data_IF_509266386997
#
_entry.id   IF_509266386997
#
_cell.length_a   1.000
_cell.length_b   1.000
_cell.length_c   1.000
_cell.angle_alpha   90.00
_cell.angle_beta   90.00
_cell.angle_gamma   90.00
#
_symmetry.space_group_name_H-M   'P 1'
#
loop_
_entity.id
_entity.type
_entity.pdbx_description
1 polymer ?
#
# COMPACT_ATOMS: atom_id res chain seq x y z
N UNK A 1 34.30 58.26 45.63
CA UNK A 1 32.91 58.19 46.34
C UNK A 1 32.05 57.25 45.40
N UNK A 2 31.68 56.08 46.60
CA UNK A 2 30.65 55.42 46.13
C UNK A 2 30.80 54.40 45.18
N UNK A 3 31.40 53.42 45.18
CA UNK A 3 30.64 52.01 44.81
C UNK A 3 29.50 51.92 44.98
N UNK A 4 28.06 51.52 43.74
CA UNK A 4 26.93 50.31 44.14
C UNK A 4 27.32 49.35 42.80
N UNK A 5 27.91 48.03 42.98
CA UNK A 5 27.64 46.79 42.18
C UNK A 5 26.38 46.53 42.61
N UNK A 6 25.34 46.23 41.87
CA UNK A 6 24.40 44.88 41.87
C UNK A 6 23.94 44.18 40.70
N UNK A 7 24.17 43.21 40.60
CA UNK A 7 23.84 41.66 39.74
C UNK A 7 23.06 41.95 38.28
N UNK A 8 23.91 41.39 37.47
CA UNK A 8 23.67 40.71 36.03
C UNK A 8 23.28 39.25 36.67
N UNK A 9 21.87 39.21 36.83
CA UNK A 9 21.13 37.84 36.12
C UNK A 9 20.98 37.32 35.18
N UNK A 10 21.97 36.23 34.81
CA UNK A 10 22.33 34.92 34.03
C UNK A 10 20.81 34.03 33.90
N UNK A 11 19.81 34.49 33.25
CA UNK A 11 18.69 33.53 32.95
C UNK A 11 19.71 32.67 31.95
N UNK A 12 19.86 31.40 32.19
CA UNK A 12 20.34 30.56 31.15
C UNK A 12 18.79 29.43 30.95
N UNK A 13 18.63 29.73 29.85
CA UNK A 13 17.35 29.30 29.14
C UNK A 13 18.24 27.11 28.32
N UNK A 14 17.78 26.73 29.25
CA UNK A 14 17.87 24.73 28.69
C UNK A 14 16.78 25.00 27.60
N UNK A 15 17.64 25.19 26.19
CA UNK A 15 16.79 24.48 25.34
C UNK A 15 16.49 22.90 25.15
N UNK A 16 15.77 22.61 25.68
CA UNK A 16 15.06 21.22 25.93
C UNK A 16 14.79 21.06 24.58
N UNK A 17 15.47 20.66 23.68
CA UNK A 17 15.96 19.69 22.25
C UNK A 17 14.74 18.46 22.48
N UNK A 18 13.50 18.51 21.79
CA UNK A 18 12.66 17.45 21.30
C UNK A 18 13.49 16.80 20.70
N UNK A 19 13.48 15.25 20.57
CA UNK A 19 14.27 14.55 19.64
C UNK A 19 13.47 14.93 18.42
N UNK A 20 14.18 14.95 17.60
CA UNK A 20 13.02 15.05 16.53
C UNK A 20 13.04 13.75 15.92
N UNK A 21 11.17 13.27 16.10
CA UNK A 21 11.13 11.83 15.61
C UNK A 21 11.26 12.16 14.03
N UNK A 22 12.67 11.63 13.86
CA UNK A 22 12.93 11.15 12.17
C UNK A 22 11.70 10.34 12.11
N UNK A 23 10.97 10.27 11.31
CA UNK A 23 10.06 9.26 10.56
C UNK A 23 10.57 8.36 10.15
N UNK A 24 10.97 7.17 10.34
CA UNK A 24 11.20 5.93 10.69
C UNK A 24 10.63 5.72 9.16
N UNK A 25 11.59 5.66 8.08
CA UNK A 25 11.14 5.04 7.11
C UNK A 25 10.92 3.66 6.97
N UNK A 26 9.37 3.17 7.60
CA UNK A 26 9.19 1.79 7.54
C UNK A 26 10.27 0.96 6.06
N UNK A 27 10.83 0.10 6.42
CA UNK A 27 11.63 -0.23 5.20
C UNK A 27 12.54 -0.89 5.51
N UNK A 28 13.19 -0.79 4.34
CA UNK A 28 14.99 -1.74 4.64
C UNK A 28 15.67 -2.21 3.33
N UNK A 29 16.60 -2.39 3.62
CA UNK A 29 17.47 -3.56 2.45
C UNK A 29 17.64 -4.86 2.97
N UNK A 30 17.13 -5.79 1.92
CA UNK A 30 17.22 -7.03 2.00
C UNK A 30 18.28 -7.56 0.87
N UNK A 31 19.51 -8.23 1.77
CA UNK A 31 20.26 -8.71 0.73
C UNK A 31 20.31 -10.46 0.40
N UNK A 32 19.55 -10.92 -0.71
CA UNK A 32 19.48 -12.16 -1.00
C UNK A 32 20.94 -12.85 -1.76
N UNK A 33 20.42 -14.63 -1.30
CA UNK A 33 21.93 -15.21 -2.18
C UNK A 33 20.38 -15.96 -3.17
N UNK A 34 20.95 -16.04 -4.39
CA UNK A 34 20.02 -16.26 -5.27
C UNK A 34 20.73 -18.05 -6.20
N UNK A 35 20.06 -18.43 -6.94
CA UNK A 35 20.78 -19.68 -7.83
C UNK A 35 21.75 -19.03 -8.72
N UNK A 36 22.66 -19.86 -9.01
CA UNK A 36 24.05 -19.22 -10.03
C UNK A 36 24.99 -18.65 -9.24
N UNK A 37 24.85 -18.73 -7.96
CA UNK A 37 25.58 -17.81 -6.90
C UNK A 37 25.79 -15.97 -7.02
N UNK A 38 24.68 -15.87 -7.55
CA UNK A 38 24.34 -14.41 -7.75
C UNK A 38 23.89 -13.95 -6.24
N UNK A 39 23.72 -12.74 -6.18
CA UNK A 39 23.55 -11.86 -5.10
C UNK A 39 22.70 -10.56 -5.84
N UNK A 40 21.48 -10.48 -4.72
CA UNK A 40 20.88 -9.04 -5.30
C UNK A 40 20.31 -8.56 -3.97
N UNK A 41 20.34 -7.31 -3.80
CA UNK A 41 20.46 -6.25 -2.89
C UNK A 41 18.51 -5.88 -3.34
N UNK A 42 17.83 -5.92 -2.73
CA UNK A 42 16.38 -4.66 -2.84
C UNK A 42 15.74 -4.32 -1.37
N UNK A 43 15.94 -2.86 -1.66
CA UNK A 43 15.57 -2.34 -1.07
C UNK A 43 13.64 -1.65 -0.88
N UNK A 44 13.08 -2.03 0.33
CA UNK A 44 11.82 -2.53 0.17
C UNK A 44 11.02 -0.80 0.84
N UNK A 45 10.40 -0.24 0.65
CA UNK A 45 9.67 0.81 1.31
C UNK A 45 7.89 0.38 1.51
N UNK A 46 7.72 1.22 2.58
CA UNK A 46 6.16 0.59 3.11
C UNK A 46 5.32 1.83 3.60
N UNK A 47 4.52 1.77 3.53
CA UNK A 47 3.42 2.99 3.96
C UNK A 47 3.49 2.75 5.75
N UNK A 48 2.49 3.75 6.00
CA UNK A 48 2.27 3.59 7.47
C UNK A 48 1.03 2.72 8.07
N UNK A 49 0.63 1.90 6.97
CA UNK A 49 -0.10 0.57 7.96
C UNK A 49 1.12 -0.70 7.27
N UNK A 50 2.05 -0.64 6.99
CA UNK A 50 3.13 -1.31 6.43
C UNK A 50 3.00 -2.75 5.22
N UNK A 51 2.09 -1.78 4.64
CA UNK A 51 1.79 -2.03 3.16
C UNK A 51 3.38 -2.10 2.38
N UNK A 52 3.50 -2.18 1.42
CA UNK A 52 4.52 -2.32 -0.03
C UNK A 52 4.44 -1.31 -0.44
N UNK A 53 4.81 -0.12 -0.85
CA UNK A 53 5.04 0.67 -2.49
C UNK A 53 5.72 0.77 -2.84
N UNK A 54 7.34 0.43 -2.73
CA UNK A 54 8.23 0.14 -3.56
C UNK A 54 9.24 -0.74 -3.20
N UNK A 55 9.68 -1.61 -4.08
CA UNK A 55 11.44 -2.07 -4.49
C UNK A 55 11.94 -1.75 -5.26
N UNK A 56 13.38 -1.46 -4.59
CA UNK A 56 14.46 -1.08 -5.51
C UNK A 56 15.65 -2.03 -5.73
N UNK A 57 16.11 -1.67 -6.77
CA UNK A 57 16.99 -2.56 -6.94
C UNK A 57 18.29 -2.41 -7.64
N UNK A 58 19.41 -2.97 -8.17
CA UNK A 58 20.36 -2.60 -9.27
C UNK A 58 20.78 -3.76 -10.20
N UNK A 59 19.85 -3.29 -11.09
CA UNK A 59 20.16 -4.37 -12.45
C UNK A 59 20.95 -3.79 -13.60
N UNK A 60 22.13 -4.59 -14.10
CA UNK A 60 22.74 -4.18 -15.18
C UNK A 60 23.26 -3.16 -14.59
N UNK A 61 24.03 -2.62 -13.49
CA UNK A 61 24.32 -1.07 -13.35
C UNK A 61 23.19 -0.12 -13.06
N UNK A 62 22.43 -0.36 -13.51
CA UNK A 62 21.43 0.96 -13.38
C UNK A 62 20.23 0.84 -12.40
N UNK A 63 19.89 1.59 -11.35
CA UNK A 63 18.60 1.68 -10.39
C UNK A 63 17.68 1.48 -10.87
N UNK A 64 16.67 0.44 -10.12
CA UNK A 64 15.00 0.53 -10.71
C UNK A 64 14.50 0.41 -9.53
N UNK A 65 13.21 1.25 -10.04
CA UNK A 65 12.17 1.41 -8.58
C UNK A 65 11.25 1.12 -9.52
N UNK A 66 10.69 0.06 -8.79
CA UNK A 66 9.64 -0.42 -9.04
C UNK A 66 8.50 -0.84 -7.84
N UNK A 67 7.41 -0.24 -8.61
CA UNK A 67 6.37 0.07 -7.52
C UNK A 67 5.33 -1.20 -7.16
N UNK A 68 4.49 -1.01 -6.25
CA UNK A 68 3.99 -2.17 -5.79
C UNK A 68 2.54 -2.69 -7.00
N UNK A 69 2.24 -3.55 -7.46
CA UNK A 69 1.24 -3.49 -8.11
C UNK A 69 0.31 -4.30 -7.66
N UNK A 70 -0.44 -3.45 -6.94
CA UNK A 70 -1.85 -3.74 -6.48
C UNK A 70 -2.67 -4.91 -7.11
N UNK A 71 -2.49 -4.66 -8.38
CA UNK A 71 -3.52 -5.54 -9.11
C UNK A 71 -3.37 -6.92 -9.47
N UNK A 72 -2.03 -7.51 -8.98
CA UNK A 72 -1.63 -8.33 -9.23
C UNK A 72 -1.45 -9.38 -7.79
N UNK A 73 -0.90 -8.44 -6.70
CA UNK A 73 -0.62 -9.15 -5.69
C UNK A 73 -1.75 -9.32 -4.55
N UNK A 74 -1.58 -10.19 -3.87
CA UNK A 74 -2.48 -11.27 -3.34
C UNK A 74 -1.90 -11.54 -1.51
N UNK A 75 -2.68 -12.31 -1.24
CA UNK A 75 -2.39 -12.83 0.73
C UNK A 75 -0.98 -14.21 0.15
N UNK A 76 -1.04 -14.68 -0.14
CA UNK A 76 -0.08 -15.08 -0.84
C UNK A 76 1.28 -14.92 -1.21
N UNK A 77 1.12 -13.84 -2.59
CA UNK A 77 1.90 -13.77 -3.10
C UNK A 77 1.80 -11.79 -3.76
N UNK A 78 3.21 -11.36 -3.40
CA UNK A 78 3.69 -9.62 -3.63
C UNK A 78 4.31 -9.52 -5.02
N UNK A 79 3.45 -8.94 -5.59
CA UNK A 79 4.22 -7.90 -7.36
C UNK A 79 4.50 -6.79 -6.84
N UNK A 80 5.60 -6.19 -7.46
CA UNK A 80 6.29 -5.18 -7.99
C UNK A 80 6.49 -4.88 -9.59
N UNK A 81 6.31 -3.83 -10.03
CA UNK A 81 6.85 -3.57 -11.57
C UNK A 81 7.40 -2.34 -11.76
N UNK A 82 8.06 -2.10 -12.76
CA UNK A 82 8.43 -0.58 -13.32
C UNK A 82 8.05 -0.36 -14.37
N UNK A 83 7.79 0.68 -15.15
CA UNK A 83 7.59 1.20 -16.62
C UNK A 83 8.35 0.46 -17.70
N UNK A 84 9.82 -0.10 -17.42
CA UNK A 84 10.31 -0.74 -18.03
C UNK A 84 9.67 -2.14 -18.33
N UNK A 85 9.11 -2.51 -17.59
CA UNK A 85 8.49 -4.04 -17.50
C UNK A 85 9.26 -5.11 -16.74
N UNK A 86 10.26 -4.83 -15.98
CA UNK A 86 11.14 -5.32 -14.76
C UNK A 86 10.08 -6.04 -13.26
N UNK A 87 9.99 -7.24 -13.51
CA UNK A 87 8.63 -7.71 -12.31
C UNK A 87 9.81 -8.02 -10.70
N UNK A 88 9.07 -7.79 -10.05
CA UNK A 88 9.94 -8.60 -8.80
C UNK A 88 8.65 -8.88 -7.87
N UNK A 89 8.53 -10.66 -8.17
CA UNK A 89 7.61 -11.41 -7.18
C UNK A 89 8.37 -12.01 -5.84
N UNK A 90 7.62 -12.10 -4.63
CA UNK A 90 7.76 -12.41 -3.40
C UNK A 90 6.25 -13.19 -2.73
N UNK A 91 6.78 -14.21 -1.88
CA UNK A 91 5.66 -14.31 -0.97
C UNK A 91 4.89 -13.07 -0.79
N UNK A 92 4.04 -13.21 0.55
CA UNK A 92 3.17 -12.09 0.70
C UNK A 92 4.21 -11.34 2.11
N UNK A 93 4.38 -9.93 1.35
CA UNK A 93 5.30 -8.58 2.34
C UNK A 93 4.69 -7.92 3.04
N UNK A 94 5.35 -7.85 4.29
CA UNK A 94 5.00 -6.19 5.04
C UNK A 94 5.99 -5.62 5.58
N UNK A 95 5.35 -4.64 6.12
CA UNK A 95 6.93 -4.00 6.97
C UNK A 95 7.58 -4.83 7.99
N UNK A 96 7.30 -6.31 8.82
CA UNK A 96 6.86 -6.62 9.66
C UNK A 96 8.16 -8.27 9.46
N UNK A 97 7.67 -8.65 7.87
CA UNK A 97 8.05 -10.32 7.79
C UNK A 97 8.91 -10.03 6.10
N UNK A 98 9.17 -8.59 5.70
CA UNK A 98 10.02 -8.45 3.71
C UNK A 98 11.72 -9.61 4.53
N UNK A 99 12.26 -9.08 5.38
CA UNK A 99 13.75 -9.28 5.58
C UNK A 99 13.56 -11.29 5.33
N UNK A 100 13.02 -11.83 5.58
CA UNK A 100 12.40 -13.20 5.51
C UNK A 100 12.37 -13.90 4.25
N UNK A 101 11.28 -13.43 3.70
CA UNK A 101 10.67 -13.66 2.20
C UNK A 101 11.46 -13.40 1.20
N UNK A 102 11.36 -14.48 0.27
CA UNK A 102 12.18 -14.59 -1.18
C UNK A 102 11.72 -13.91 -2.18
N UNK A 103 12.39 -14.38 -3.21
CA UNK A 103 12.37 -13.39 -4.12
C UNK A 103 12.95 -13.63 -5.70
N UNK A 104 12.17 -13.66 -6.58
CA UNK A 104 12.22 -13.50 -7.91
C UNK A 104 12.04 -12.49 -9.27
N UNK A 105 13.29 -12.31 -10.30
CA UNK A 105 13.41 -10.87 -10.35
C UNK A 105 13.20 -11.52 -11.94
N UNK A 106 12.37 -10.52 -13.00
CA UNK A 106 12.26 -10.69 -14.59
C UNK A 106 12.73 -9.74 -15.44
N UNK A 107 13.13 -9.98 -16.50
CA UNK A 107 13.35 -8.88 -17.42
C UNK A 107 11.93 -8.78 -18.00
N UNK A 108 11.77 -7.65 -18.49
CA UNK A 108 10.73 -7.33 -19.61
C UNK A 108 10.01 -8.53 -20.76
N UNK A 109 11.07 -8.66 -20.96
CA UNK A 109 11.13 -9.91 -22.23
C UNK A 109 10.50 -10.78 -21.01
N UNK A 110 10.42 -11.46 -20.33
CA UNK A 110 9.77 -12.64 -19.55
C UNK A 110 11.52 -13.83 -19.32
N UNK A 111 12.33 -13.08 -19.37
CA UNK A 111 13.54 -13.74 -18.75
C UNK A 111 14.11 -13.99 -17.37
N UNK A 112 13.92 -14.62 -16.79
CA UNK A 112 14.70 -14.86 -15.23
C UNK A 112 15.61 -14.16 -14.53
N UNK A 113 16.31 -13.01 -14.10
CA UNK A 113 17.40 -12.63 -13.81
C UNK A 113 17.88 -13.11 -12.81
N UNK A 114 16.66 -13.27 -11.95
CA UNK A 114 17.39 -14.00 -10.64
C UNK A 114 15.83 -14.29 -9.91
N UNK A 115 16.40 -15.71 -9.57
CA UNK A 115 16.11 -17.01 -9.61
C UNK A 115 16.06 -17.67 -7.83
N UNK A 116 15.36 -18.16 -7.37
CA UNK A 116 15.75 -18.84 -6.15
C UNK A 116 16.31 -17.96 -5.24
N UNK A 117 15.77 -17.04 -5.12
CA UNK A 117 16.61 -15.71 -3.58
C UNK A 117 16.06 -15.73 -2.60
N UNK A 118 16.93 -16.16 -2.03
CA UNK A 118 16.73 -16.03 0.29
C UNK A 118 17.46 -15.10 0.69
N UNK A 119 17.08 -14.67 1.36
CA UNK A 119 17.38 -13.59 2.25
C UNK A 119 18.02 -14.35 3.30
N UNK A 120 18.78 -13.69 4.09
CA UNK A 120 19.32 -14.15 5.13
C UNK A 120 18.44 -14.62 6.57
N UNK A 121 18.37 -15.65 7.07
CA UNK A 121 17.15 -15.64 8.04
C UNK A 121 15.80 -16.54 7.35
N UNK A 122 15.93 -16.61 6.42
CA UNK A 122 14.52 -17.48 5.44
C UNK A 122 14.64 -18.82 5.83
N UNK A 123 13.83 -19.21 7.03
CA UNK A 123 13.74 -20.67 7.42
C UNK A 123 13.31 -21.44 5.99
N UNK A 124 13.94 -22.13 5.50
CA UNK A 124 13.69 -23.35 4.43
C UNK A 124 12.60 -24.21 5.05
N UNK A 125 11.30 -23.57 5.50
CA UNK A 125 10.76 -24.38 5.04
C UNK A 125 10.17 -25.15 4.04
N UNK A 126 9.97 -26.18 4.05
CA UNK A 126 9.43 -27.28 2.91
C UNK A 126 7.75 -26.78 2.60
N UNK A 127 8.25 -25.23 1.62
CA UNK A 127 6.63 -25.01 1.18
C UNK A 127 6.02 -25.76 0.35
N UNK A 128 5.22 -26.65 -0.02
CA UNK A 128 4.45 -27.02 -1.25
C UNK A 128 4.26 -25.50 -2.03
N UNK A 129 4.63 -25.67 -3.47
CA UNK A 129 4.16 -25.06 -4.20
C UNK A 129 2.61 -24.03 -3.98
N UNK A 130 2.53 -22.61 -3.91
CA UNK A 130 1.80 -21.92 -3.79
C UNK A 130 0.35 -22.85 -5.10
N UNK A 131 -0.66 -23.54 -4.09
CA UNK A 131 -1.79 -23.76 -4.67
C UNK A 131 -2.66 -22.76 -4.90
N UNK A 132 -2.80 -22.41 -5.94
CA UNK A 132 -4.45 -21.33 -7.12
C UNK A 132 -5.17 -21.69 -6.02
N UNK A 133 -5.43 -20.43 -4.56
CA UNK A 133 -6.40 -20.59 -4.39
C UNK A 133 -7.34 -19.30 -5.14
N UNK A 134 -8.49 -19.74 -5.72
CA UNK A 134 -8.88 -18.78 -6.58
C UNK A 134 -9.71 -17.33 -5.81
N UNK A 135 -9.26 -16.12 -6.08
CA UNK A 135 -9.31 -15.04 -5.44
C UNK A 135 -10.61 -15.02 -5.32
N UNK A 136 -10.74 -14.60 -3.63
CA UNK A 136 -11.90 -14.02 -2.81
C UNK A 136 -11.84 -12.51 -2.31
N UNK A 137 -10.78 -12.16 -2.98
CA UNK A 137 -10.11 -10.83 -2.48
C UNK A 137 -11.81 -9.57 -3.23
N UNK A 138 -12.67 -9.82 -2.87
CA UNK A 138 -13.60 -8.22 -2.63
C UNK A 138 -15.17 -9.31 -2.88
N UNK A 139 -16.19 -8.31 -3.09
CA UNK A 139 -17.54 -8.53 -3.13
C UNK A 139 -18.50 -7.32 -3.38
N UNK A 140 -19.72 -7.43 -4.05
CA UNK A 140 -20.21 -6.03 -4.60
C UNK A 140 -21.25 -5.84 -3.21
N UNK A 141 -21.19 -4.37 -3.29
CA UNK A 141 -22.29 -3.55 -1.87
C UNK A 141 -23.85 -2.75 -2.50
N UNK A 142 -24.42 -3.23 -2.59
CA UNK A 142 -25.56 -2.48 -2.89
C UNK A 142 -26.05 -1.24 -1.76
N UNK A 143 -26.26 -0.18 -2.22
CA UNK A 143 -26.16 1.03 -1.40
C UNK A 143 -27.66 1.72 -1.70
N UNK A 144 -28.04 2.27 -0.38
CA UNK A 144 -29.34 3.24 -0.67
C UNK A 144 -28.55 4.93 -0.07
N UNK A 145 -28.95 5.52 -0.77
CA UNK A 145 -28.40 6.84 -0.40
C UNK A 145 -29.98 7.75 -0.15
N UNK A 146 -29.06 9.10 0.61
CA UNK A 146 -30.43 9.90 0.23
C UNK A 146 -31.14 10.14 -0.86
N UNK A 147 -32.28 10.97 -1.16
CA UNK A 147 -32.78 11.41 -2.49
C UNK A 147 -33.34 9.83 -2.74
N UNK A 148 -33.46 8.72 -2.31
CA UNK A 148 -33.92 7.48 -3.08
C UNK A 148 -33.02 6.89 -3.54
N UNK A 149 -31.69 7.31 -4.02
CA UNK A 149 -30.63 6.80 -5.25
C UNK A 149 -29.85 5.63 -4.02
N UNK A 150 -29.91 5.31 -5.38
CA UNK A 150 -29.00 3.63 -5.60
C UNK A 150 -27.80 3.63 -6.15
N UNK A 151 -27.10 2.94 -5.37
CA UNK A 151 -25.82 2.89 -6.26
C UNK A 151 -25.18 0.84 -5.48
N UNK A 152 -24.80 0.59 -6.78
CA UNK A 152 -24.02 -0.74 -6.48
C UNK A 152 -21.77 -0.54 -6.87
N UNK A 153 -21.60 -0.84 -5.43
CA UNK A 153 -20.46 -0.85 -5.88
C UNK A 153 -19.91 -1.99 -5.75
N UNK A 154 -18.69 -2.88 -6.62
CA UNK A 154 -17.75 -3.74 -6.30
C UNK A 154 -16.14 -3.37 -5.84
N UNK A 155 -16.36 -3.90 -4.94
CA UNK A 155 -15.01 -3.66 -3.98
C UNK A 155 -14.12 -4.71 -4.66
N UNK A 156 -12.37 -4.81 -4.56
CA UNK A 156 -11.27 -5.65 -4.44
C UNK A 156 -10.66 -5.06 -3.46
N UNK A 157 -10.21 -5.86 -2.65
CA UNK A 157 -8.65 -5.52 -1.76
C UNK A 157 -7.70 -6.79 -2.31
N UNK A 158 -6.78 -6.32 -1.38
CA UNK A 158 -5.20 -7.22 -1.42
C UNK A 158 -5.54 -8.14 -0.32
N UNK A 159 -4.51 -8.96 -0.18
CA UNK A 159 -3.87 -9.61 0.87
C UNK A 159 -4.40 -10.01 2.30
N UNK A 160 -4.17 -8.33 2.39
CA UNK A 160 -4.21 -7.85 4.04
C UNK A 160 -5.51 -7.24 4.04
N UNK A 161 -6.80 -7.71 3.56
CA UNK A 161 -7.94 -7.45 3.31
C UNK A 161 -8.14 -5.52 3.19
N UNK A 162 -7.06 -4.97 2.65
CA UNK A 162 -6.80 -3.90 1.80
C UNK A 162 -6.94 -3.21 0.74
N UNK A 163 -8.24 -2.35 0.41
CA UNK A 163 -8.84 -1.82 -1.03
C UNK A 163 -8.17 -1.52 -1.62
N UNK A 164 -8.45 -2.40 -3.09
CA UNK A 164 -7.86 -1.95 -3.98
C UNK A 164 -8.48 -1.24 -5.33
N UNK A 165 -9.47 -2.01 -5.28
CA UNK A 165 -10.55 -0.46 -6.13
C UNK A 165 -12.07 -1.00 -5.96
N UNK A 166 -12.44 -0.03 -6.44
CA UNK A 166 -14.07 -0.28 -6.28
C UNK A 166 -14.20 0.34 -8.15
N UNK A 167 -15.45 -0.46 -8.36
CA UNK A 167 -16.30 -0.56 -9.12
C UNK A 167 -17.37 0.34 -9.38
N UNK A 168 -18.03 1.45 -10.16
CA UNK A 168 -19.30 1.09 -9.43
C UNK A 168 -20.06 1.75 -11.31
N UNK A 169 -21.47 1.66 -11.64
CA UNK A 169 -22.09 1.84 -12.67
C UNK A 169 -22.52 3.66 -12.29
N UNK A 170 -21.25 4.76 -12.69
CA UNK A 170 -21.70 6.09 -12.80
C UNK A 170 -22.43 7.00 -13.92
N UNK A 171 -23.03 7.73 -14.28
CA UNK A 171 -23.67 8.35 -15.24
C UNK A 171 -23.86 7.60 -16.29
N UNK A 172 -24.25 6.46 -16.10
CA UNK A 172 -24.61 5.12 -17.28
C UNK A 172 -23.44 4.42 -17.60
N UNK A 173 -21.98 4.45 -17.23
CA UNK A 173 -20.79 3.73 -17.07
C UNK A 173 -20.31 3.02 -16.00
N UNK A 174 -19.67 1.97 -16.11
CA UNK A 174 -18.70 1.16 -15.31
C UNK A 174 -17.26 2.19 -15.20
N UNK A 175 -17.39 2.92 -13.83
CA UNK A 175 -16.06 3.52 -13.82
C UNK A 175 -15.43 2.26 -12.87
N UNK A 176 -14.13 2.47 -13.10
CA UNK A 176 -13.05 1.52 -12.26
C UNK A 176 -12.36 2.94 -11.37
N UNK A 177 -12.40 3.18 -9.90
CA UNK A 177 -11.44 3.55 -9.10
C UNK A 177 -10.44 2.68 -8.52
N UNK A 178 -9.33 3.39 -8.30
CA UNK A 178 -8.26 2.81 -7.05
C UNK A 178 -8.16 3.45 -6.19
N UNK A 179 -7.82 2.39 -4.96
CA UNK A 179 -7.30 2.85 -3.49
C UNK A 179 -6.30 4.18 -3.98
N UNK A 180 -6.68 4.98 -3.07
CA UNK A 180 -5.59 6.22 -3.43
C UNK A 180 -5.00 6.44 -1.97
N UNK A 181 -4.04 5.83 -2.43
CA UNK A 181 -2.99 5.38 -0.85
C UNK A 181 -2.31 6.57 -0.33
N UNK A 182 -2.90 7.53 -1.43
CA UNK A 182 -2.14 9.10 -0.74
C UNK A 182 -3.04 9.83 0.04
N UNK A 183 -4.39 9.30 -0.12
CA UNK A 183 -5.19 9.96 1.09
C UNK A 183 -5.86 9.39 1.61
N UNK A 184 -5.71 8.21 1.63
CA UNK A 184 -6.62 7.06 2.37
C UNK A 184 -5.51 7.21 3.94
N UNK A 185 -6.44 6.47 5.50
CA UNK A 185 -5.88 7.23 6.53
C UNK A 185 -6.56 5.73 7.11
N UNK A 186 -5.84 5.14 8.66
CA UNK A 186 -6.61 4.09 8.85
C UNK A 186 -7.99 4.46 10.03
N UNK A 187 -8.63 5.79 9.20
CA UNK A 187 -9.91 6.27 9.51
C UNK A 187 -11.04 6.63 8.39
N UNK A 188 -10.25 6.77 7.14
CA UNK A 188 -10.60 7.15 5.80
C UNK A 188 -10.13 6.28 5.10
N UNK A 189 -11.00 5.86 3.87
CA UNK A 189 -10.68 5.07 2.87
C UNK A 189 -11.30 5.86 1.40
N UNK A 190 -10.92 5.87 0.59
CA UNK A 190 -10.49 7.05 -0.55
C UNK A 190 -10.46 6.23 -1.97
N UNK A 191 -11.11 5.84 -3.03
CA UNK A 191 -11.30 5.50 -4.17
C UNK A 191 -11.03 6.76 -5.55
N UNK A 192 -10.28 6.55 -6.02
CA UNK A 192 -10.15 7.75 -7.20
C UNK A 192 -10.34 6.96 -8.83
N UNK A 193 -10.70 7.50 -9.27
CA UNK A 193 -10.46 7.05 -10.91
C UNK A 193 -11.70 8.27 -12.05
N UNK A 194 -11.00 8.46 -13.43
CA UNK A 194 -11.59 9.44 -13.99
C UNK A 194 -12.09 10.67 -13.50
N UNK A 195 -11.66 11.50 -12.77
CA UNK A 195 -12.31 12.22 -11.91
C UNK A 195 -13.18 12.34 -10.98
N UNK A 196 -13.53 11.03 -10.97
CA UNK A 196 -14.65 10.46 -9.35
C UNK A 196 -14.06 10.03 -8.24
N UNK A 197 -14.89 10.51 -7.59
CA UNK A 197 -13.90 10.31 -5.57
C UNK A 197 -15.12 9.32 -5.38
N UNK A 198 -14.70 8.05 -4.48
CA UNK A 198 -15.46 6.94 -3.56
C UNK A 198 -14.86 7.64 -2.12
N UNK A 199 -15.38 8.20 -1.32
CA UNK A 199 -15.22 8.10 0.51
C UNK A 199 -16.11 7.16 1.25
N UNK A 200 -15.13 6.69 1.96
CA UNK A 200 -15.41 6.44 3.35
C UNK A 200 -14.86 6.25 4.39
N UNK A 201 -15.91 5.82 5.66
CA UNK A 201 -14.81 5.93 6.51
C UNK A 201 -13.78 4.37 5.97
N UNK A 202 -12.89 4.06 7.15
CA UNK A 202 -12.12 2.98 7.30
C UNK A 202 -12.52 1.62 6.75
N UNK A 203 -11.75 0.61 5.26
CA UNK A 203 -12.74 -0.15 4.90
C UNK A 203 -11.50 -1.29 5.04
N UNK A 204 -11.98 -2.22 5.22
CA UNK A 204 -10.93 -3.37 4.92
C UNK A 204 -12.10 -4.69 4.44
N UNK A 205 -11.52 -5.72 3.96
CA UNK A 205 -12.35 -7.35 3.60
C UNK A 205 -13.28 -7.51 4.70
N UNK A 206 -13.24 -7.19 6.09
CA UNK A 206 -14.34 -7.62 7.01
C UNK A 206 -15.20 -6.71 7.08
N UNK A 207 -14.99 -5.78 6.87
CA UNK A 207 -15.90 -4.50 7.34
C UNK A 207 -16.70 -3.87 5.92
N UNK A 208 -16.22 -4.21 4.92
CA UNK A 208 -16.95 -2.95 3.86
C UNK A 208 -18.19 -3.60 3.32
N UNK A 209 -18.98 -4.36 3.96
CA UNK A 209 -19.83 -5.18 4.01
C UNK A 209 -20.96 -4.36 4.97
N UNK A 210 -20.43 -4.14 6.32
CA UNK A 210 -21.62 -3.40 7.31
C UNK A 210 -21.25 -2.19 7.72
N UNK A 211 -19.57 -1.60 7.67
CA UNK A 211 -19.41 -0.58 8.82
C UNK A 211 -19.25 0.79 7.77
N UNK A 212 -19.30 0.74 6.27
CA UNK A 212 -18.67 1.73 5.15
C UNK A 212 -19.82 2.59 4.68
N UNK A 213 -20.36 3.37 5.54
CA UNK A 213 -21.31 4.37 4.63
C UNK A 213 -20.35 4.91 3.26
N UNK A 214 -21.05 5.32 2.42
CA UNK A 214 -19.90 6.26 1.23
C UNK A 214 -20.89 7.25 0.71
N UNK A 215 -19.97 8.01 -0.14
CA UNK A 215 -20.17 8.91 -0.67
C UNK A 215 -18.96 9.29 -2.04
N UNK A 216 -20.06 9.54 -3.24
CA UNK A 216 -19.48 9.85 -4.75
C UNK A 216 -19.78 11.04 -5.13
N UNK A 217 -18.66 11.80 -5.51
CA UNK A 217 -18.46 12.82 -6.16
C UNK A 217 -17.93 12.58 -7.67
N UNK A 218 -18.33 13.64 -8.38
CA UNK A 218 -18.04 13.94 -10.10
C UNK A 218 -16.68 13.98 -10.47
N UNK A 219 -16.27 14.12 -11.53
CA UNK A 219 -15.49 14.82 -12.03
C UNK A 219 -15.34 16.62 -11.95
N UNK A 220 -16.37 17.02 -11.74
CA UNK A 220 -16.87 18.03 -11.06
C UNK A 220 -16.76 18.98 -9.73
N UNK A 221 -16.81 17.89 -9.11
CA UNK A 221 -16.60 17.84 -7.49
C UNK A 221 -18.23 17.92 -7.18
N UNK A 222 -19.37 17.32 -7.73
CA UNK A 222 -20.26 17.34 -7.66
C UNK A 222 -20.57 15.97 -6.58
N UNK A 223 -21.68 16.09 -5.78
CA UNK A 223 -22.08 14.98 -5.22
C UNK A 223 -23.15 14.41 -5.88
N UNK A 224 -22.81 13.15 -6.17
CA UNK A 224 -23.61 12.23 -6.82
C UNK A 224 -24.52 11.46 -5.88
N UNK A 225 -23.65 10.78 -4.94
CA UNK A 225 -24.50 10.15 -3.60
C UNK A 225 -24.14 10.08 -2.76
N UNK A 226 -25.28 10.84 -1.71
CA UNK A 226 -24.50 11.63 -0.60
C UNK A 226 -25.52 9.93 0.60
N UNK A 227 -24.42 9.98 1.61
CA UNK A 227 -24.85 9.34 2.83
C UNK A 227 -25.31 8.12 2.27
N UNK A 228 -24.72 7.14 1.69
CA UNK A 228 -25.28 6.16 1.02
C UNK A 228 -24.73 5.03 2.09
N UNK A 229 -25.75 4.16 2.86
CA UNK A 229 -25.59 2.57 3.90
C UNK A 229 -25.73 1.86 2.78
N UNK A 230 -25.10 0.44 3.59
CA UNK A 230 -25.71 -0.88 2.99
C UNK A 230 -27.12 -1.49 2.95
N UNK A 231 -27.36 -2.08 2.01
CA UNK A 231 -28.39 -2.86 1.83
C UNK A 231 -28.44 -4.07 2.00
N UNK A 232 -28.71 -4.52 2.87
CA UNK A 232 -28.57 -6.04 3.15
C UNK A 232 -29.59 -6.84 2.40
#
# INVERSE_FOLDING_TARGET
MKMVAKGLALAVLACITAPQAFAQTRGGSVSYHCDGGRTLAVSYSFNSAGIPTQARMRINGANRVLSYDLDRSSDVETFFKDRSGYTLSSDYIDASNYQRSAALVMAPNGNILFKGCQARGHATANRPAPVPQQSRNGGSVNYRCQNNRRVTVQYRFNAQGIPTQAVANLQGANRTLRYDMNNSTDTETYFIGSGYRIGAGYMDIHNYTTNSGINIYSPRHEMLYKGCEPVN
#
